data_IF_268473458588
#
_entry.id   IF_268473458588
#
_cell.length_a   1.000
_cell.length_b   1.000
_cell.length_c   1.000
_cell.angle_alpha   90.00
_cell.angle_beta   90.00
_cell.angle_gamma   90.00
#
_symmetry.space_group_name_H-M   'P 1'
#
loop_
_entity.id
_entity.type
_entity.pdbx_description
1 polymer ?
#
# COMPACT_ATOMS: atom_id res chain seq x y z
N UNK A 1 -66.95 -12.83 43.44
CA UNK A 1 -66.73 -12.14 41.90
C UNK A 1 -65.36 -11.26 42.07
N UNK A 2 -64.00 -11.76 41.17
CA UNK A 2 -63.55 -11.35 40.39
C UNK A 2 -62.66 -9.64 41.12
N UNK A 3 -61.45 -9.86 40.94
CA UNK A 3 -60.50 -10.11 40.13
C UNK A 3 -59.50 -10.67 40.46
N UNK A 4 -58.84 -11.24 39.74
CA UNK A 4 -57.22 -11.41 39.43
C UNK A 4 -56.85 -10.60 39.58
N UNK A 5 -55.34 -9.64 39.74
CA UNK A 5 -54.36 -8.94 38.74
C UNK A 5 -53.08 -9.70 38.87
N UNK A 6 -52.81 -10.20 37.68
CA UNK A 6 -52.12 -10.89 37.36
C UNK A 6 -50.89 -9.96 36.39
N UNK A 7 -49.49 -10.18 37.60
CA UNK A 7 -48.57 -9.46 37.26
C UNK A 7 -47.85 -9.90 36.11
N UNK A 8 -47.42 -9.55 35.05
CA UNK A 8 -46.91 -9.58 33.69
C UNK A 8 -45.12 -9.12 34.21
N UNK A 9 -44.50 -10.14 34.60
CA UNK A 9 -42.84 -9.38 35.18
C UNK A 9 -42.36 -9.55 32.98
N UNK A 10 -42.12 -8.60 32.61
CA UNK A 10 -41.72 -8.00 31.47
C UNK A 10 -40.02 -8.45 31.59
N UNK A 11 -39.63 -9.75 31.05
CA UNK A 11 -38.33 -10.02 30.46
C UNK A 11 -38.13 -9.45 29.64
N UNK A 12 -37.10 -8.53 29.98
CA UNK A 12 -36.11 -7.79 28.54
C UNK A 12 -34.66 -8.56 28.89
N UNK A 13 -34.79 -9.64 27.77
CA UNK A 13 -33.50 -10.11 27.47
C UNK A 13 -32.76 -9.55 26.89
N UNK A 14 -32.13 -8.27 27.27
CA UNK A 14 -31.18 -7.42 26.75
C UNK A 14 -30.06 -8.01 26.69
N UNK A 15 -29.78 -9.00 25.68
CA UNK A 15 -27.93 -9.56 25.31
C UNK A 15 -27.31 -7.85 25.31
N UNK A 16 -26.58 -7.67 26.22
CA UNK A 16 -25.50 -6.63 26.22
C UNK A 16 -24.82 -8.00 25.82
N UNK A 17 -24.38 -8.16 24.50
CA UNK A 17 -22.87 -8.57 23.93
C UNK A 17 -21.73 -7.51 25.31
N UNK A 18 -21.17 -8.01 25.89
CA UNK A 18 -20.55 -7.86 26.66
C UNK A 18 -19.45 -8.05 25.72
N UNK A 19 -18.60 -6.59 25.27
CA UNK A 19 -17.58 -7.58 24.10
C UNK A 19 -16.72 -8.08 25.03
N UNK A 20 -16.31 -9.32 25.09
CA UNK A 20 -15.40 -9.97 25.57
C UNK A 20 -13.89 -9.16 25.88
N UNK A 21 -13.65 -8.51 27.45
CA UNK A 21 -12.17 -8.13 26.64
C UNK A 21 -11.00 -8.88 25.83
N UNK A 22 -10.30 -8.29 25.30
CA UNK A 22 -9.77 -8.67 24.73
C UNK A 22 -8.45 -9.58 25.58
N UNK A 23 -7.77 -10.73 25.85
CA UNK A 23 -7.18 -11.64 26.94
C UNK A 23 -5.76 -10.75 26.48
N UNK A 24 -5.41 -10.02 27.53
CA UNK A 24 -3.70 -9.24 27.70
C UNK A 24 -2.60 -9.72 26.53
N UNK A 25 -2.64 -11.64 27.42
CA UNK A 25 -1.71 -12.29 26.28
C UNK A 25 -1.86 -11.84 24.63
N UNK A 26 -3.07 -11.65 23.71
CA UNK A 26 -4.11 -11.54 22.82
C UNK A 26 -3.32 -10.14 22.15
N UNK A 27 -3.72 -9.03 23.11
CA UNK A 27 -3.19 -8.41 22.55
C UNK A 27 -1.17 -7.84 22.67
N UNK A 28 -0.73 -8.10 23.23
CA UNK A 28 0.55 -8.17 22.89
C UNK A 28 0.70 -9.02 21.69
N UNK A 29 0.37 -9.35 21.19
CA UNK A 29 0.78 -10.45 19.85
C UNK A 29 -0.05 -9.80 18.72
N UNK A 30 -0.99 -8.94 18.96
CA UNK A 30 -1.76 -7.49 18.29
C UNK A 30 -0.63 -6.72 17.99
N UNK A 31 -0.16 -6.01 19.08
CA UNK A 31 1.20 -5.06 19.28
C UNK A 31 2.56 -5.68 18.66
N UNK A 32 2.35 -6.59 18.92
CA UNK A 32 3.80 -6.81 18.18
C UNK A 32 3.56 -7.57 16.18
N UNK A 33 2.61 -7.70 15.77
CA UNK A 33 1.92 -7.66 14.71
C UNK A 33 2.32 -6.19 13.82
N UNK A 34 1.55 -5.30 14.74
CA UNK A 34 1.55 -4.11 14.59
C UNK A 34 2.84 -3.53 14.07
N UNK A 35 3.68 -3.64 15.23
CA UNK A 35 5.25 -3.21 15.36
C UNK A 35 5.88 -3.60 13.77
N UNK A 36 5.77 -4.96 13.63
CA UNK A 36 6.55 -5.41 12.40
C UNK A 36 5.98 -4.99 10.96
N UNK A 37 4.34 -4.71 11.08
CA UNK A 37 4.07 -4.70 9.71
C UNK A 37 4.63 -2.90 9.49
N UNK A 38 4.49 -2.24 10.29
CA UNK A 38 5.04 -0.39 10.15
C UNK A 38 3.57 0.26 9.61
N UNK A 39 2.55 -0.11 10.02
CA UNK A 39 1.28 1.18 9.47
C UNK A 39 1.40 2.64 9.48
N UNK A 40 2.89 2.83 10.12
CA UNK A 40 3.07 4.13 10.49
C UNK A 40 3.34 4.72 8.72
N UNK A 41 3.86 3.94 7.48
CA UNK A 41 4.31 4.45 6.28
C UNK A 41 2.87 4.36 5.42
N UNK A 42 2.21 4.14 5.58
CA UNK A 42 0.92 4.18 5.04
C UNK A 42 0.29 5.51 5.39
N UNK A 43 0.20 6.26 6.81
CA UNK A 43 -0.07 7.63 7.06
C UNK A 43 0.94 8.99 6.20
N UNK A 44 2.19 7.98 6.22
CA UNK A 44 3.02 8.84 5.07
C UNK A 44 2.72 8.94 3.31
N UNK A 45 2.32 7.75 2.89
CA UNK A 45 1.75 7.32 1.54
C UNK A 45 0.74 7.74 1.20
N UNK A 46 -0.20 8.56 2.22
CA UNK A 46 -0.97 9.51 1.37
C UNK A 46 -0.52 10.64 1.45
N UNK A 47 0.73 11.36 1.74
CA UNK A 47 1.21 12.54 1.59
C UNK A 47 1.72 12.37 0.25
N UNK A 48 1.91 11.49 0.20
CA UNK A 48 3.63 11.42 -0.83
C UNK A 48 3.16 11.33 -2.26
N UNK A 49 1.88 10.11 -2.39
CA UNK A 49 0.92 10.29 -3.73
C UNK A 49 0.99 11.44 -4.33
N UNK A 50 -0.47 12.57 -3.41
CA UNK A 50 -0.55 13.31 -4.25
C UNK A 50 0.65 14.59 -4.46
N UNK A 51 1.40 14.91 -3.55
CA UNK A 51 2.52 15.66 -3.75
C UNK A 51 3.19 14.83 -5.16
N UNK A 52 3.77 13.83 -4.99
CA UNK A 52 4.20 13.10 -6.33
C UNK A 52 3.62 13.86 -7.50
N UNK A 53 2.58 13.45 -7.52
CA UNK A 53 1.45 14.03 -8.46
C UNK A 53 1.61 15.13 -9.13
N UNK A 54 1.44 16.03 -8.14
CA UNK A 54 1.72 17.75 -8.57
C UNK A 54 2.97 17.95 -8.67
N UNK A 55 3.90 17.57 -8.30
CA UNK A 55 5.36 17.83 -8.59
C UNK A 55 5.24 17.45 -10.34
N UNK A 56 4.99 15.94 -10.62
CA UNK A 56 4.96 15.00 -11.99
C UNK A 56 4.43 15.93 -13.14
N UNK A 57 2.94 17.01 -12.33
CA UNK A 57 2.00 17.38 -13.19
C UNK A 57 2.99 18.59 -13.54
N UNK A 58 3.41 19.27 -12.26
CA UNK A 58 3.93 20.68 -12.97
C UNK A 58 5.52 20.49 -13.80
N UNK A 59 5.88 19.17 -13.60
CA UNK A 59 7.14 18.79 -14.58
C UNK A 59 6.55 19.17 -16.28
N UNK A 60 5.12 18.20 -16.11
CA UNK A 60 4.59 18.29 -17.76
C UNK A 60 4.45 19.34 -17.90
N UNK A 61 3.74 20.63 -17.31
CA UNK A 61 3.28 21.98 -17.55
C UNK A 61 4.37 22.49 -17.96
N UNK A 62 5.85 22.86 -16.96
CA UNK A 62 6.70 23.46 -17.70
C UNK A 62 8.01 23.40 -18.83
N UNK A 63 7.43 21.75 -19.06
CA UNK A 63 8.40 21.04 -20.12
C UNK A 63 7.91 22.04 -21.77
N UNK A 64 6.21 21.99 -21.63
CA UNK A 64 5.78 22.63 -22.64
C UNK A 64 5.52 23.92 -22.60
N UNK A 65 6.26 24.92 -21.82
CA UNK A 65 5.58 26.16 -21.64
C UNK A 65 6.65 27.37 -21.20
N UNK A 66 8.13 26.25 -20.90
CA UNK A 66 9.04 27.52 -20.08
C UNK A 66 10.19 27.64 -20.79
N UNK A 67 11.05 28.62 -20.96
CA UNK A 67 12.60 28.00 -21.46
C UNK A 67 13.50 27.62 -20.47
N UNK A 68 14.51 26.62 -20.53
CA UNK A 68 15.03 26.13 -19.86
C UNK A 68 15.50 26.36 -18.43
N UNK A 69 16.07 27.70 -18.34
CA UNK A 69 16.16 28.18 -17.27
C UNK A 69 15.28 28.41 -15.99
N UNK A 70 14.04 28.90 -16.61
CA UNK A 70 13.05 29.53 -15.95
C UNK A 70 12.19 28.33 -15.53
N UNK A 71 12.39 27.05 -16.43
CA UNK A 71 11.77 25.78 -15.79
C UNK A 71 12.92 25.43 -14.71
N UNK A 72 13.64 25.20 -14.38
CA UNK A 72 14.98 24.59 -13.91
C UNK A 72 14.79 25.27 -12.13
N UNK A 73 14.58 26.71 -12.27
CA UNK A 73 14.65 27.24 -11.26
C UNK A 73 12.90 27.01 -10.85
N UNK A 74 12.02 27.27 -11.38
CA UNK A 74 10.96 26.55 -10.68
C UNK A 74 10.66 25.47 -10.48
N UNK A 75 11.64 24.22 -11.32
CA UNK A 75 11.57 23.32 -10.62
C UNK A 75 12.07 22.81 -9.35
N UNK A 76 12.74 23.75 -9.01
CA UNK A 76 13.40 23.95 -7.98
C UNK A 76 12.76 24.63 -6.82
N UNK A 77 12.17 25.63 -6.95
CA UNK A 77 11.23 25.65 -6.23
C UNK A 77 10.22 25.39 -5.46
N UNK A 78 9.37 24.63 -6.93
CA UNK A 78 8.41 23.86 -6.39
C UNK A 78 8.50 21.91 -5.87
N UNK A 79 10.34 21.83 -5.88
CA UNK A 79 10.40 20.83 -5.04
C UNK A 79 10.70 20.96 -3.52
N UNK A 80 11.36 22.70 -3.36
CA UNK A 80 11.00 23.46 -2.41
C UNK A 80 9.84 23.10 -1.42
N UNK A 81 8.66 23.52 -1.82
CA UNK A 81 7.81 23.36 -1.55
C UNK A 81 7.14 22.71 -0.88
N UNK A 82 7.35 21.57 -1.95
CA UNK A 82 6.52 19.81 -1.95
C UNK A 82 7.48 19.25 -0.31
N UNK A 83 8.64 19.44 -0.39
CA UNK A 83 9.36 19.01 0.78
C UNK A 83 8.56 19.68 1.84
N UNK A 84 8.52 21.41 2.01
CA UNK A 84 8.25 21.64 3.46
C UNK A 84 7.16 21.10 3.44
N UNK A 85 5.98 21.36 2.69
CA UNK A 85 4.69 20.63 2.88
C UNK A 85 4.77 18.98 3.53
N UNK A 86 5.47 18.50 3.09
CA UNK A 86 5.73 17.06 3.60
C UNK A 86 6.32 17.41 5.08
N UNK A 87 7.38 17.73 5.13
CA UNK A 87 7.97 17.99 6.56
C UNK A 87 7.00 18.56 7.89
N UNK A 88 6.16 19.55 7.13
CA UNK A 88 5.07 20.47 7.99
C UNK A 88 3.77 19.30 8.39
N UNK A 89 3.22 18.20 7.53
CA UNK A 89 2.18 17.65 7.29
C UNK A 89 2.47 16.29 7.99
N UNK A 90 3.83 15.88 7.80
CA UNK A 90 4.02 14.90 8.37
C UNK A 90 3.40 13.90 9.92
N UNK A 91 3.79 14.37 10.67
CA UNK A 91 3.17 14.30 12.26
C UNK A 91 1.45 14.75 11.89
N UNK A 92 1.26 15.09 11.64
CA UNK A 92 -0.19 15.06 11.31
C UNK A 92 -0.59 13.61 11.00
N UNK A 93 -0.49 13.40 9.57
CA UNK A 93 -0.68 11.97 9.14
C UNK A 93 -0.62 10.80 9.76
N UNK A 94 0.81 11.07 10.52
CA UNK A 94 1.25 10.10 11.37
C UNK A 94 0.58 9.70 12.71
N UNK A 95 -0.05 11.06 13.48
CA UNK A 95 -0.80 10.70 14.37
C UNK A 95 -2.24 10.08 14.21
N UNK A 96 -2.56 10.25 13.30
CA UNK A 96 -3.85 10.28 12.25
C UNK A 96 -3.54 8.59 12.16
N UNK A 97 -2.64 8.18 11.76
CA UNK A 97 -2.44 6.62 11.40
C UNK A 97 -1.99 6.09 12.67
N UNK A 98 -2.00 6.50 13.76
CA UNK A 98 -1.83 6.03 15.00
C UNK A 98 -2.81 5.86 15.99
N UNK A 99 -3.90 6.59 15.40
CA UNK A 99 -5.26 6.99 15.75
C UNK A 99 -6.27 5.48 15.53
N UNK A 100 -5.79 5.56 13.85
CA UNK A 100 -6.95 4.70 13.07
C UNK A 100 -6.12 3.11 13.49
N UNK A 101 -4.85 3.39 13.67
CA UNK A 101 -4.42 1.97 14.15
C UNK A 101 -5.35 1.36 15.83
N UNK A 102 -5.49 2.27 16.76
CA UNK A 102 -5.51 1.96 17.88
C UNK A 102 -7.23 1.57 18.18
N UNK A 103 -7.95 2.37 16.90
CA UNK A 103 -9.12 2.64 16.67
C UNK A 103 -10.12 1.70 16.22
N UNK A 104 -8.89 0.91 15.33
CA UNK A 104 -9.91 0.39 14.06
C UNK A 104 -9.03 -1.35 13.63
N UNK A 105 -7.84 -1.03 13.33
CA UNK A 105 -6.75 -2.04 13.01
C UNK A 105 -6.65 -2.91 14.36
N UNK A 106 -6.21 -2.29 15.12
CA UNK A 106 -5.95 -3.55 16.25
C UNK A 106 -7.09 -4.28 16.89
N UNK A 107 -8.85 -3.36 17.00
CA UNK A 107 -9.51 -4.58 17.55
C UNK A 107 -9.99 -5.35 16.17
N UNK A 108 -9.90 -4.92 15.16
CA UNK A 108 -9.77 -6.24 14.03
C UNK A 108 -8.75 -6.99 13.83
N UNK A 109 -7.85 -7.21 14.21
CA UNK A 109 -6.79 -7.78 14.37
C UNK A 109 -7.12 -9.07 15.78
N UNK A 110 -7.52 -8.45 16.71
CA UNK A 110 -7.67 -9.24 17.68
C UNK A 110 -9.38 -9.73 17.36
N UNK A 111 -10.06 -9.51 17.19
CA UNK A 111 -11.55 -9.93 16.40
C UNK A 111 -11.22 -11.29 15.54
N UNK A 112 -10.58 -10.96 14.52
CA UNK A 112 -10.02 -12.03 13.36
C UNK A 112 -9.30 -12.73 13.51
N UNK A 113 -8.47 -12.98 14.38
CA UNK A 113 -7.35 -13.48 14.55
C UNK A 113 -7.06 -14.34 15.29
N UNK A 114 -6.80 -15.75 15.86
CA UNK A 114 -6.44 -16.42 16.98
C UNK A 114 -5.10 -15.86 17.54
N UNK A 115 -4.59 -16.41 18.78
CA UNK A 115 -3.83 -16.18 19.51
C UNK A 115 -2.35 -16.80 18.79
N UNK A 116 -2.93 -18.34 17.91
CA UNK A 116 -1.57 -19.11 17.41
C UNK A 116 -1.59 -18.35 15.82
N UNK A 117 -2.61 -17.58 15.35
CA UNK A 117 -2.35 -17.29 13.67
C UNK A 117 -1.83 -16.37 14.10
N UNK A 118 -1.70 -15.12 15.56
CA UNK A 118 -0.73 -13.98 15.40
C UNK A 118 0.57 -14.15 15.37
N UNK A 119 0.58 -15.42 16.56
CA UNK A 119 1.77 -16.13 16.41
C UNK A 119 2.33 -16.22 15.06
N UNK A 120 1.99 -17.10 14.35
CA UNK A 120 2.10 -17.23 12.88
C UNK A 120 2.87 -16.26 11.67
N UNK A 121 1.99 -14.85 11.54
CA UNK A 121 1.94 -13.92 11.46
C UNK A 121 3.35 -13.55 11.61
N UNK A 122 3.43 -13.22 12.98
CA UNK A 122 4.84 -12.78 13.72
C UNK A 122 6.24 -13.30 13.39
N UNK A 123 6.10 -14.93 12.92
CA UNK A 123 7.32 -15.62 13.02
C UNK A 123 7.45 -15.63 11.09
N UNK A 124 6.25 -15.25 10.34
CA UNK A 124 6.42 -14.79 9.05
C UNK A 124 7.14 -13.75 8.89
N UNK A 125 6.82 -12.50 9.11
CA UNK A 125 6.81 -11.22 9.45
C UNK A 125 8.42 -11.50 9.83
N UNK A 126 9.28 -11.85 11.05
CA UNK A 126 10.22 -11.98 11.52
C UNK A 126 11.77 -12.92 10.77
N UNK A 127 10.89 -13.74 9.92
CA UNK A 127 11.42 -14.50 9.28
C UNK A 127 12.85 -14.31 8.62
N UNK A 128 14.18 -14.84 9.19
CA UNK A 128 14.86 -14.52 8.01
C UNK A 128 15.18 -14.90 6.87
N UNK A 129 14.66 -16.48 6.64
CA UNK A 129 14.77 -17.13 5.88
C UNK A 129 13.98 -16.93 4.45
N UNK A 130 12.52 -16.02 4.91
CA UNK A 130 11.71 -15.19 4.12
C UNK A 130 12.48 -13.78 3.11
N UNK A 131 13.73 -13.24 4.21
CA UNK A 131 14.27 -12.38 4.13
C UNK A 131 15.04 -12.43 3.13
N UNK A 132 15.76 -13.22 3.18
CA UNK A 132 16.63 -14.31 2.34
C UNK A 132 16.34 -14.74 0.70
N UNK A 133 15.31 -15.16 0.96
CA UNK A 133 14.67 -15.67 -0.19
C UNK A 133 14.27 -14.27 -0.84
N UNK A 134 13.41 -13.26 -0.61
CA UNK A 134 13.29 -12.02 -0.89
C UNK A 134 14.30 -11.10 -1.44
N UNK A 135 15.70 -11.21 -1.07
CA UNK A 135 16.83 -10.44 -1.30
C UNK A 135 17.19 -11.33 -2.79
N UNK A 136 17.20 -12.68 -2.81
CA UNK A 136 17.32 -13.13 -3.92
C UNK A 136 16.53 -13.58 -5.33
N UNK A 137 15.17 -12.58 -5.05
CA UNK A 137 14.11 -12.31 -5.82
C UNK A 137 14.82 -12.25 -7.43
N UNK A 138 15.69 -10.85 -7.49
CA UNK A 138 15.81 -10.38 -8.52
C UNK A 138 16.73 -10.78 -9.37
N UNK A 139 17.47 -11.91 -8.61
CA UNK A 139 18.35 -12.46 -8.99
C UNK A 139 18.04 -13.70 -10.18
N UNK A 140 17.24 -14.37 -9.18
CA UNK A 140 16.48 -15.70 -9.89
C UNK A 140 15.21 -14.89 -10.95
N UNK A 141 14.65 -13.76 -10.95
CA UNK A 141 14.38 -12.93 -12.53
C UNK A 141 15.27 -13.06 -13.30
N UNK A 142 16.68 -12.44 -13.16
CA UNK A 142 17.45 -12.22 -14.24
C UNK A 142 17.78 -13.13 -14.97
N UNK A 143 17.92 -14.49 -13.84
CA UNK A 143 18.31 -16.05 -14.87
C UNK A 143 17.26 -16.46 -15.18
N UNK A 144 15.96 -16.40 -14.63
CA UNK A 144 15.40 -17.00 -15.36
C UNK A 144 14.72 -16.29 -16.51
N UNK A 145 14.74 -14.80 -16.98
CA UNK A 145 14.71 -13.96 -17.80
C UNK A 145 15.76 -14.15 -19.39
N UNK A 146 16.65 -14.46 -19.18
CA UNK A 146 18.65 -15.00 -19.86
C UNK A 146 18.22 -16.24 -20.35
N UNK A 147 17.06 -17.28 -19.64
CA UNK A 147 17.16 -18.17 -19.64
C UNK A 147 15.76 -18.38 -20.74
N UNK A 148 14.90 -18.27 -20.69
CA UNK A 148 13.45 -17.47 -21.98
C UNK A 148 13.57 -17.11 -22.78
N UNK A 149 14.64 -16.05 -22.28
CA UNK A 149 15.03 -15.16 -23.75
C UNK A 149 15.98 -16.12 -24.90
N UNK A 150 16.77 -16.79 -24.19
CA UNK A 150 17.91 -17.64 -24.67
C UNK A 150 17.19 -18.89 -25.61
N UNK A 151 16.19 -19.66 -25.20
CA UNK A 151 15.37 -20.37 -25.42
C UNK A 151 14.20 -20.29 -26.49
N UNK A 152 13.63 -19.27 -26.45
CA UNK A 152 12.62 -18.69 -27.06
C UNK A 152 13.17 -18.02 -28.64
N UNK A 153 14.41 -17.51 -28.32
CA UNK A 153 15.15 -16.60 -29.66
C UNK A 153 14.93 -16.82 -30.85
N UNK A 154 15.13 -18.22 -31.28
CA UNK A 154 15.32 -19.27 -32.59
C UNK A 154 13.11 -18.88 -32.80
N UNK A 155 12.53 -18.70 -32.02
CA UNK A 155 11.25 -18.80 -32.88
C UNK A 155 10.39 -17.23 -32.41
N UNK A 156 11.04 -16.40 -31.70
CA UNK A 156 10.35 -14.64 -31.56
C UNK A 156 10.93 -14.19 -32.64
N UNK A 157 12.66 -13.79 -32.71
CA UNK A 157 13.19 -13.19 -33.23
C UNK A 157 12.77 -13.02 -34.44
N UNK A 158 12.22 -13.99 -35.51
CA UNK A 158 11.80 -13.60 -37.01
C UNK A 158 10.38 -12.41 -36.90
N UNK A 159 9.30 -13.41 -35.15
CA UNK A 159 8.20 -12.78 -35.47
C UNK A 159 8.33 -11.25 -34.96
N UNK A 160 9.36 -10.70 -34.11
CA UNK A 160 9.36 -9.80 -33.69
C UNK A 160 10.38 -8.49 -34.93
N UNK A 161 10.97 -9.19 -35.85
CA UNK A 161 11.29 -8.47 -37.06
C UNK A 161 9.82 -8.48 -38.02
N UNK A 162 9.06 -9.09 -38.20
CA UNK A 162 7.58 -8.83 -38.77
C UNK A 162 7.24 -7.66 -38.52
N UNK A 163 7.00 -7.71 -36.49
CA UNK A 163 6.33 -6.62 -35.86
C UNK A 163 7.22 -5.44 -36.04
N UNK A 164 8.15 -5.70 -35.99
CA UNK A 164 9.10 -4.05 -35.93
C UNK A 164 8.48 -3.56 -37.68
N UNK A 165 8.65 -4.28 -38.68
CA UNK A 165 8.04 -3.98 -40.33
C UNK A 165 6.71 -3.13 -40.25
N UNK A 166 5.83 -3.74 -39.19
CA UNK A 166 4.21 -3.16 -39.97
C UNK A 166 4.16 -2.29 -39.09
N UNK A 167 4.92 -1.78 -37.61
CA UNK A 167 4.66 -0.72 -36.97
C UNK A 167 5.63 0.32 -38.09
N UNK A 168 7.05 0.09 -38.43
CA UNK A 168 7.49 1.38 -39.08
C UNK A 168 6.27 1.79 -40.40
N UNK A 169 5.72 0.83 -41.04
CA UNK A 169 5.07 1.26 -42.19
C UNK A 169 3.69 1.95 -41.75
N UNK A 170 3.25 1.71 -40.09
CA UNK A 170 1.58 2.31 -40.03
C UNK A 170 2.36 3.94 -39.60
N UNK A 171 3.62 4.03 -39.09
CA UNK A 171 4.17 5.57 -38.43
C UNK A 171 4.26 6.08 -39.68
N UNK A 172 5.17 6.05 -41.26
CA UNK A 172 4.77 6.16 -41.86
C UNK A 172 3.42 6.38 -42.52
N UNK A 173 3.15 6.08 -42.57
CA UNK A 173 1.20 5.74 -42.87
C UNK A 173 0.73 7.20 -42.58
N UNK A 174 0.91 7.25 -41.41
CA UNK A 174 0.38 8.59 -40.55
C UNK A 174 1.36 9.69 -40.34
N UNK A 175 2.58 10.05 -40.60
CA UNK A 175 2.95 11.19 -40.69
C UNK A 175 3.20 11.43 -42.22
N UNK A 176 2.79 11.02 -43.32
CA UNK A 176 2.48 10.90 -44.51
C UNK A 176 1.99 12.53 -45.00
N UNK A 177 1.71 13.18 -45.19
CA UNK A 177 0.12 14.33 -45.57
C UNK A 177 -0.54 13.34 -46.74
#
# INVERSE_FOLDING_TARGET
MKKLATMIAALAIGSSVQAAQVPAAKQELVNRVLQLWHPETIGESMLQQPVGDAVQQARVVLQGRAVPEKRDAAMKDILSDARQFMDENRPAAHASAQKVVGTTVAPMLAERFTEDELRQIIAILESPVKKKFEAMVPELQKKLGEGVAADTRATMDPKLKELQERIGMRLRSAVTP
#
